data_IF_634989268178
#
_entry.id   IF_634989268178
#
_cell.length_a   1.000
_cell.length_b   1.000
_cell.length_c   1.000
_cell.angle_alpha   90.00
_cell.angle_beta   90.00
_cell.angle_gamma   90.00
#
_symmetry.space_group_name_H-M   'P 1'
#
loop_
_entity.id
_entity.type
_entity.pdbx_description
1 polymer ?
#
# COMPACT_ATOMS: atom_id res chain seq x y z
N UNK A 1 -0.34 8.69 -19.72
CA UNK A 1 0.45 10.21 -20.38
C UNK A 1 1.65 10.16 -18.99
N UNK A 2 2.70 10.41 -19.39
CA UNK A 2 3.92 10.03 -18.47
C UNK A 2 3.43 11.13 -17.49
N UNK A 3 3.53 11.32 -15.92
CA UNK A 3 3.66 12.17 -15.24
C UNK A 3 5.01 12.13 -15.34
N UNK A 4 5.15 13.75 -14.56
CA UNK A 4 6.01 14.72 -14.38
C UNK A 4 6.59 14.63 -13.35
N UNK A 5 7.39 14.24 -12.30
CA UNK A 5 8.43 14.05 -11.04
C UNK A 5 8.81 14.85 -10.34
N UNK A 6 8.82 15.72 -9.55
CA UNK A 6 9.96 16.54 -8.78
C UNK A 6 11.05 15.76 -8.30
N UNK A 7 12.37 15.89 -9.01
CA UNK A 7 13.70 14.93 -8.97
C UNK A 7 14.08 15.66 -7.54
N UNK A 8 13.52 16.46 -6.93
CA UNK A 8 14.10 17.13 -5.77
C UNK A 8 13.60 16.51 -4.89
N UNK A 9 12.37 16.01 -4.51
CA UNK A 9 11.21 15.74 -3.46
C UNK A 9 11.63 13.85 -3.87
N UNK A 10 12.47 13.44 -2.68
CA UNK A 10 12.33 12.62 -2.17
C UNK A 10 11.17 11.53 -2.45
N UNK A 11 10.02 11.93 -1.68
CA UNK A 11 8.54 11.54 -1.19
C UNK A 11 7.97 10.85 -2.66
N UNK A 12 8.02 12.76 -3.52
CA UNK A 12 7.48 12.12 -5.09
C UNK A 12 7.83 11.10 -5.73
N UNK A 13 9.13 10.97 -5.97
CA UNK A 13 9.62 9.87 -6.97
C UNK A 13 9.57 8.18 -5.64
N UNK A 14 9.46 8.70 -4.43
CA UNK A 14 9.08 7.20 -3.87
C UNK A 14 7.24 6.88 -3.96
N UNK A 15 6.41 7.85 -4.49
CA UNK A 15 5.23 7.68 -4.69
C UNK A 15 5.04 7.51 -6.24
N UNK A 16 6.16 8.14 -6.73
CA UNK A 16 5.78 7.81 -8.34
C UNK A 16 6.19 6.40 -9.00
N UNK A 17 6.96 5.90 -7.85
CA UNK A 17 7.71 4.62 -8.15
C UNK A 17 7.08 3.56 -7.61
N UNK A 18 6.27 3.55 -6.53
CA UNK A 18 5.32 2.44 -6.04
C UNK A 18 4.11 3.31 -6.72
N UNK A 19 3.82 4.56 -7.38
CA UNK A 19 2.50 4.16 -8.53
C UNK A 19 2.59 3.07 -9.24
N UNK A 20 3.94 2.85 -10.16
CA UNK A 20 4.44 1.81 -11.15
C UNK A 20 4.31 0.76 -11.18
N UNK A 21 4.19 0.60 -9.92
CA UNK A 21 4.80 -1.38 -9.46
C UNK A 21 4.06 -1.76 -10.13
N UNK A 22 2.30 -1.82 -9.65
CA UNK A 22 1.14 -2.98 -10.16
C UNK A 22 1.64 -3.14 -12.05
N UNK A 23 1.95 -1.92 -12.62
CA UNK A 23 2.48 -2.32 -14.23
C UNK A 23 3.62 -2.80 -14.80
N UNK A 24 4.48 -2.50 -13.40
CA UNK A 24 6.00 -3.74 -13.37
C UNK A 24 5.57 -5.00 -13.35
N UNK A 25 5.37 -5.46 -12.48
CA UNK A 25 4.68 -6.37 -11.47
C UNK A 25 3.79 -7.52 -12.60
N UNK A 26 2.86 -6.34 -13.73
CA UNK A 26 1.77 -6.96 -14.75
C UNK A 26 2.54 -7.98 -15.83
N UNK A 27 4.05 -7.32 -15.65
CA UNK A 27 4.98 -7.74 -17.07
C UNK A 27 5.01 -9.06 -16.35
N UNK A 28 5.70 -9.48 -15.03
CA UNK A 28 5.90 -10.77 -14.73
C UNK A 28 4.55 -11.49 -14.47
N UNK A 29 3.39 -11.35 -14.67
CA UNK A 29 2.12 -12.38 -14.30
C UNK A 29 1.57 -12.48 -13.03
N UNK A 30 1.82 -11.46 -12.51
CA UNK A 30 1.34 -10.72 -11.22
C UNK A 30 0.22 -10.17 -11.14
N UNK A 31 -0.82 -10.71 -10.65
CA UNK A 31 -1.82 -9.60 -10.49
C UNK A 31 -2.06 -9.19 -9.25
N UNK A 32 -2.28 -7.81 -9.32
CA UNK A 32 -2.46 -6.92 -7.99
C UNK A 32 -3.19 -7.49 -7.14
N UNK A 33 -3.54 -7.81 -5.69
CA UNK A 33 -4.04 -8.08 -5.27
C UNK A 33 -5.41 -6.54 -3.81
N UNK A 34 -5.94 -6.18 -3.91
CA UNK A 34 -6.65 -4.89 -3.78
C UNK A 34 -7.33 -5.76 -2.23
N UNK A 35 -7.28 -6.65 -1.59
CA UNK A 35 -8.01 -7.09 -0.48
C UNK A 35 -7.49 -6.04 0.85
N UNK A 36 -6.61 -5.39 0.64
CA UNK A 36 -5.88 -4.93 1.86
C UNK A 36 -6.51 -3.23 1.96
N UNK A 37 -6.52 -3.15 0.38
CA UNK A 37 -7.12 -1.66 0.20
C UNK A 37 -8.93 -1.64 0.38
N UNK A 38 -9.62 -2.98 -0.09
CA UNK A 38 -10.96 -2.98 -0.18
C UNK A 38 -10.99 -3.33 1.33
N UNK A 39 -10.93 -3.74 2.28
CA UNK A 39 -10.73 -4.23 3.78
C UNK A 39 -11.04 -2.86 4.52
N UNK A 40 -9.82 -1.78 4.26
CA UNK A 40 -9.90 -0.41 4.73
C UNK A 40 -11.09 0.15 4.49
N UNK A 41 -11.55 0.63 2.73
CA UNK A 41 -12.50 1.16 2.21
C UNK A 41 -13.85 0.63 3.17
N UNK A 42 -13.99 -0.79 3.31
CA UNK A 42 -15.31 -1.72 3.79
C UNK A 42 -15.21 -1.17 5.30
N UNK A 43 -14.24 -1.06 5.88
CA UNK A 43 -14.21 -0.62 7.04
C UNK A 43 -14.80 1.10 7.75
N UNK A 44 -14.18 1.61 6.57
CA UNK A 44 -14.55 3.16 6.70
C UNK A 44 -16.13 3.26 6.27
N UNK A 45 -16.70 2.79 5.28
CA UNK A 45 -17.96 2.96 5.35
C UNK A 45 -18.76 2.00 6.20
N UNK A 46 -18.81 1.33 6.76
CA UNK A 46 -19.17 1.04 8.28
C UNK A 46 -19.30 1.92 9.17
N UNK A 47 -18.13 2.83 9.65
CA UNK A 47 -17.96 4.35 10.05
C UNK A 47 -19.11 4.88 9.70
N UNK A 48 -18.97 5.28 8.17
CA UNK A 48 -20.16 6.21 7.67
C UNK A 48 -21.57 6.01 7.80
N UNK A 49 -22.01 4.16 7.97
CA UNK A 49 -22.75 4.20 7.96
C UNK A 49 -23.45 4.24 9.37
N UNK A 50 -22.62 3.89 10.45
CA UNK A 50 -22.87 4.12 11.92
C UNK A 50 -23.30 5.94 11.71
N UNK A 51 -22.13 6.43 11.83
CA UNK A 51 -22.34 8.39 11.72
C UNK A 51 -23.73 8.51 11.43
N UNK A 52 -24.30 7.98 10.44
CA UNK A 52 -25.45 8.28 9.18
C UNK A 52 -26.67 7.70 10.11
N UNK A 53 -26.68 6.32 10.52
CA UNK A 53 -27.46 5.83 11.65
C UNK A 53 -27.88 6.97 12.90
N UNK A 54 -27.17 7.28 13.45
CA UNK A 54 -26.92 7.92 14.27
C UNK A 54 -27.45 9.52 14.67
N UNK A 55 -27.31 10.13 13.68
CA UNK A 55 -27.69 10.69 13.26
C UNK A 55 -29.07 11.05 12.47
N UNK A 56 -29.46 10.15 12.32
CA UNK A 56 -31.00 9.62 11.69
C UNK A 56 -32.19 9.82 12.96
N UNK A 57 -30.96 8.90 13.79
CA UNK A 57 -32.07 8.77 14.92
C UNK A 57 -32.10 10.00 16.50
N UNK A 58 -30.90 10.79 15.88
CA UNK A 58 -30.77 11.96 16.79
C UNK A 58 -32.01 13.22 16.36
N UNK A 59 -32.51 12.72 15.09
CA UNK A 59 -33.08 13.93 14.28
C UNK A 59 -34.58 13.39 14.80
N UNK A 60 -34.85 11.88 15.75
CA UNK A 60 -36.50 11.39 15.59
C UNK A 60 -36.64 11.09 17.49
N UNK A 61 -35.68 10.99 18.47
CA UNK A 61 -35.25 10.74 19.66
C UNK A 61 -34.72 11.91 20.60
N UNK A 62 -35.64 12.23 21.80
CA UNK A 62 -34.98 12.99 22.73
C UNK A 62 -33.40 12.22 23.08
N UNK A 63 -32.82 13.13 23.42
CA UNK A 63 -30.83 12.73 23.80
C UNK A 63 -31.23 11.65 25.22
N UNK A 64 -32.15 11.42 25.86
CA UNK A 64 -32.18 11.00 26.74
C UNK A 64 -32.20 9.73 26.55
N UNK A 65 -33.06 9.30 25.17
CA UNK A 65 -33.58 7.80 25.16
C UNK A 65 -31.92 7.28 24.19
N UNK A 66 -31.71 7.91 23.48
CA UNK A 66 -30.79 7.84 22.57
C UNK A 66 -29.46 8.05 23.11
N UNK A 67 -29.28 8.32 24.47
CA UNK A 67 -27.71 8.93 25.17
C UNK A 67 -27.20 6.85 25.04
N UNK A 68 -27.61 6.07 25.57
CA UNK A 68 -27.22 4.11 25.50
C UNK A 68 -26.58 4.18 24.22
N UNK A 69 -27.59 4.04 23.50
CA UNK A 69 -27.59 4.16 22.05
C UNK A 69 -25.86 5.35 20.93
N UNK A 70 -26.05 6.13 21.78
CA UNK A 70 -25.04 6.80 21.43
C UNK A 70 -23.04 6.38 22.07
N UNK A 71 -23.45 6.30 22.64
CA UNK A 71 -21.99 6.06 24.13
C UNK A 71 -21.61 4.55 23.46
N UNK A 72 -22.69 3.39 22.70
CA UNK A 72 -22.59 2.61 21.93
C UNK A 72 -21.90 2.64 20.79
N UNK A 73 -22.72 3.47 20.00
CA UNK A 73 -22.33 3.71 18.81
C UNK A 73 -20.57 4.28 18.90
N UNK A 74 -20.64 4.72 19.38
CA UNK A 74 -19.02 5.73 20.02
C UNK A 74 -17.89 4.86 20.36
N UNK A 75 -18.25 3.69 21.27
CA UNK A 75 -17.40 2.48 21.03
C UNK A 75 -16.80 1.53 19.90
N UNK A 76 -18.11 1.28 19.28
CA UNK A 76 -17.91 0.87 18.41
C UNK A 76 -17.27 1.00 17.23
N UNK A 77 -17.01 2.71 16.74
CA UNK A 77 -16.83 3.89 15.81
C UNK A 77 -15.17 3.70 16.63
N UNK A 78 -14.89 4.09 17.76
CA UNK A 78 -13.67 3.94 18.40
C UNK A 78 -12.78 2.11 18.21
N UNK A 79 -13.59 1.48 18.53
CA UNK A 79 -12.83 0.19 17.94
C UNK A 79 -12.80 -0.07 16.29
N UNK A 80 -13.28 0.10 15.89
CA UNK A 80 -13.33 -0.03 14.12
C UNK A 80 -11.76 0.99 13.77
N UNK A 81 -11.37 2.02 13.97
CA UNK A 81 -10.68 2.78 14.11
C UNK A 81 -9.49 2.45 14.89
N UNK A 82 -9.43 1.59 15.96
CA UNK A 82 -8.29 1.03 16.90
C UNK A 82 -7.80 0.27 15.78
N UNK A 83 -8.74 -0.88 15.23
CA UNK A 83 -8.37 -1.72 14.02
C UNK A 83 -7.65 -1.27 12.71
N UNK A 84 -8.67 -0.15 12.30
CA UNK A 84 -7.77 0.35 11.30
C UNK A 84 -6.32 0.76 11.53
N UNK A 85 -6.05 1.61 12.81
CA UNK A 85 -4.78 1.94 13.16
C UNK A 85 -4.12 0.67 13.23
N UNK A 86 -4.43 -0.46 13.92
CA UNK A 86 -3.77 -1.63 13.89
C UNK A 86 -3.08 -2.35 12.15
N UNK A 87 -4.17 -1.97 11.11
CA UNK A 87 -3.66 -2.96 9.82
C UNK A 87 -2.95 -1.59 9.20
N UNK A 88 -2.62 -0.41 9.60
CA UNK A 88 -1.80 0.70 9.11
C UNK A 88 -0.66 0.69 9.57
N UNK A 89 -0.79 0.27 10.65
CA UNK A 89 1.25 0.16 11.10
C UNK A 89 1.05 -1.25 10.76
N UNK A 90 0.79 -2.34 10.54
CA UNK A 90 1.65 -3.53 10.51
C UNK A 90 1.80 -3.69 8.87
N UNK A 91 0.79 -2.65 8.29
CA UNK A 91 0.88 -2.98 6.72
C UNK A 91 1.75 -1.40 6.10
N UNK A 92 2.25 -0.33 7.08
CA UNK A 92 2.63 1.00 6.66
C UNK A 92 3.50 0.88 5.39
N UNK A 93 4.76 0.05 5.05
CA UNK A 93 5.13 0.25 3.74
C UNK A 93 4.74 -1.30 3.19
N UNK A 94 4.24 -2.26 3.11
CA UNK A 94 3.41 -2.87 2.29
C UNK A 94 2.42 -2.17 1.12
N UNK A 95 3.10 -2.09 -0.05
CA UNK A 95 2.70 -0.99 -1.45
C UNK A 95 1.92 -1.91 -2.41
N UNK A 96 2.52 -3.00 -2.58
CA UNK A 96 2.11 -4.08 -3.64
C UNK A 96 1.90 -5.51 -3.11
N UNK A 97 0.80 -5.95 -3.65
CA UNK A 97 0.57 -7.64 -3.32
C UNK A 97 0.38 -8.04 -4.41
N UNK A 98 1.13 -9.15 -5.29
CA UNK A 98 1.33 -9.83 -6.22
C UNK A 98 0.42 -11.18 -5.85
N UNK A 99 -0.29 -11.91 -6.51
CA UNK A 99 -0.64 -13.08 -6.41
C UNK A 99 -0.74 -13.89 -8.39
N UNK A 100 0.03 -14.91 -7.97
CA UNK A 100 0.00 -15.54 -9.38
C UNK A 100 -0.21 -17.44 -8.68
N UNK A 101 -0.69 -18.06 -10.03
CA UNK A 101 -1.59 -19.53 -9.95
C UNK A 101 -0.77 -19.82 -8.28
N UNK A 102 -0.16 -20.24 -8.01
CA UNK A 102 0.86 -20.52 -6.90
C UNK A 102 1.50 -19.58 -6.30
N UNK A 103 1.47 -18.72 -6.39
CA UNK A 103 2.46 -18.00 -5.77
C UNK A 103 2.48 -16.18 -5.54
N UNK A 104 2.68 -15.53 -4.01
CA UNK A 104 1.81 -14.83 -3.19
C UNK A 104 3.17 -14.13 -3.15
N UNK A 105 3.36 -12.90 -4.05
CA UNK A 105 4.61 -11.85 -3.75
C UNK A 105 4.46 -10.51 -3.07
N UNK A 106 4.57 -10.01 -2.13
CA UNK A 106 4.65 -8.90 -0.93
C UNK A 106 5.62 -8.07 -1.25
N UNK A 107 5.34 -6.80 -1.70
CA UNK A 107 6.65 -5.49 -2.02
C UNK A 107 6.64 -4.34 -1.04
N UNK A 108 7.41 -4.61 -0.31
CA UNK A 108 7.83 -3.63 1.10
C UNK A 108 8.78 -2.46 0.28
N UNK A 109 8.17 -1.06 0.79
CA UNK A 109 8.73 0.40 -0.17
C UNK A 109 9.42 1.18 0.96
N UNK A 110 10.42 1.82 1.27
CA UNK A 110 10.79 2.80 1.65
C UNK A 110 11.65 3.51 1.28
N UNK A 111 11.86 4.91 1.17
CA UNK A 111 12.40 5.91 1.69
C UNK A 111 13.21 6.82 2.42
N UNK A 112 14.27 6.67 2.82
CA UNK A 112 14.82 8.04 3.91
C UNK A 112 14.80 9.42 3.42
N UNK A 113 13.95 10.62 4.00
CA UNK A 113 13.54 11.39 3.58
C UNK A 113 14.63 12.62 2.40
N UNK A 114 16.26 12.57 3.12
CA UNK A 114 17.27 13.15 2.38
C UNK A 114 18.22 11.84 1.44
N UNK A 115 17.69 10.46 1.38
CA UNK A 115 18.62 10.05 0.73
C UNK A 115 17.41 9.36 -0.28
N UNK A 116 18.08 9.74 -1.43
CA UNK A 116 17.46 9.95 -2.73
C UNK A 116 17.84 7.90 -3.25
N UNK A 117 17.49 7.28 -2.05
CA UNK A 117 17.58 5.80 -2.68
C UNK A 117 15.95 5.24 -2.09
N UNK A 118 15.52 4.19 -3.32
CA UNK A 118 14.28 3.50 -3.11
C UNK A 118 14.94 1.94 -3.12
N UNK A 119 14.39 2.05 -1.42
CA UNK A 119 14.65 0.55 -0.47
C UNK A 119 13.53 -0.32 -0.95
N UNK A 120 13.88 -1.67 -1.35
CA UNK A 120 12.65 -2.53 -1.62
C UNK A 120 12.91 -4.06 -1.10
N UNK A 121 12.07 -4.29 -0.56
CA UNK A 121 12.15 -5.78 0.04
C UNK A 121 10.54 -6.67 -0.83
N UNK A 122 11.25 -7.70 -1.74
CA UNK A 122 10.72 -8.55 -2.04
C UNK A 122 10.37 -9.77 -1.63
N UNK A 123 9.24 -10.32 -0.85
CA UNK A 123 8.82 -11.34 0.10
C UNK A 123 7.87 -12.54 -0.56
N UNK A 124 8.73 -13.40 -1.06
CA UNK A 124 7.88 -14.64 -1.83
C UNK A 124 7.51 -15.69 -1.50
N UNK A 125 5.95 -16.07 -1.08
CA UNK A 125 5.31 -17.09 -0.41
C UNK A 125 5.90 -17.19 1.33
N UNK A 126 6.04 -15.86 1.77
CA UNK A 126 6.19 -15.21 3.00
C UNK A 126 7.44 -16.04 3.83
N UNK A 127 8.39 -16.82 2.71
CA UNK A 127 9.75 -17.46 2.98
C UNK A 127 10.72 -16.70 2.54
N UNK A 128 10.69 -16.84 1.38
CA UNK A 128 12.07 -15.80 0.35
C UNK A 128 12.17 -14.48 0.64
N UNK A 129 13.37 -13.77 0.98
CA UNK A 129 13.26 -12.53 1.33
C UNK A 129 14.51 -12.00 0.53
N UNK A 130 14.32 -11.03 -0.40
CA UNK A 130 15.57 -10.18 -0.96
C UNK A 130 14.88 -8.70 -0.56
N UNK A 131 16.19 -7.96 -0.23
CA UNK A 131 16.15 -6.60 -0.21
C UNK A 131 17.44 -5.89 -0.74
N UNK A 132 17.12 -4.93 -1.65
CA UNK A 132 17.90 -4.49 -2.75
C UNK A 132 17.36 -2.47 -2.35
N UNK A 133 18.73 -1.99 -2.58
CA UNK A 133 18.69 -0.32 -2.74
C UNK A 133 18.71 0.07 -4.40
N UNK A 134 17.89 0.75 -4.71
CA UNK A 134 17.90 1.45 -6.38
C UNK A 134 17.91 2.99 -6.02
N UNK A 135 18.83 3.59 -6.34
CA UNK A 135 19.46 4.99 -6.68
C UNK A 135 17.84 5.17 -7.68
N UNK A 136 17.50 6.04 -7.21
CA UNK A 136 16.33 6.98 -8.09
C UNK A 136 16.71 7.45 -9.70
N UNK A 137 18.10 8.04 -9.90
CA UNK A 137 18.80 8.42 -10.81
C UNK A 137 18.49 7.20 -12.08
N UNK A 138 18.45 5.95 -11.15
CA UNK A 138 18.42 4.59 -12.20
C UNK A 138 17.26 4.48 -12.67
N UNK A 139 16.03 4.63 -11.92
CA UNK A 139 14.35 4.86 -12.33
C UNK A 139 13.97 5.73 -13.20
N UNK A 140 14.68 7.50 -13.04
CA UNK A 140 13.59 8.25 -13.34
C UNK A 140 14.81 9.13 -15.00
N UNK A 141 14.40 9.47 -15.39
CA UNK A 141 15.44 10.27 -16.52
C UNK A 141 15.58 11.57 -16.12
N UNK A 142 16.35 12.36 -16.72
CA UNK A 142 16.68 14.03 -16.54
C UNK A 142 15.55 14.94 -16.33
N UNK A 143 14.76 14.75 -17.18
CA UNK A 143 13.01 14.92 -17.42
C UNK A 143 12.60 15.22 -16.28
N UNK A 144 12.82 13.85 -15.55
CA UNK A 144 11.37 13.75 -14.31
C UNK A 144 10.66 12.67 -14.65
N UNK A 145 11.26 11.52 -15.48
CA UNK A 145 9.68 10.78 -16.11
C UNK A 145 10.49 9.33 -15.47
N UNK A 146 9.52 8.23 -15.39
CA UNK A 146 9.54 7.27 -14.63
C UNK A 146 10.28 6.42 -15.65
N UNK A 147 10.98 5.66 -16.15
CA UNK A 147 11.79 4.71 -16.33
C UNK A 147 11.31 3.12 -16.45
N UNK A 148 10.04 2.82 -17.16
CA UNK A 148 9.45 1.60 -16.73
C UNK A 148 10.16 0.16 -16.81
N UNK A 149 11.17 0.23 -18.32
CA UNK A 149 12.08 -0.81 -18.93
C UNK A 149 13.02 -1.21 -17.86
N UNK A 150 13.64 0.04 -17.71
CA UNK A 150 14.90 -0.17 -16.91
C UNK A 150 14.60 -0.60 -15.44
N UNK A 151 13.64 0.03 -15.04
CA UNK A 151 12.84 -0.64 -13.69
C UNK A 151 12.55 -1.76 -13.53
N UNK A 152 11.58 -2.40 -14.51
CA UNK A 152 11.40 -3.98 -14.96
C UNK A 152 12.64 -4.50 -14.79
N UNK A 153 13.56 -4.24 -15.80
CA UNK A 153 14.74 -5.23 -15.52
C UNK A 153 16.20 -5.23 -14.05
N UNK A 154 15.81 -4.02 -13.76
CA UNK A 154 16.35 -4.37 -12.69
C UNK A 154 15.41 -5.31 -11.03
N UNK A 155 14.11 -4.85 -11.75
CA UNK A 155 13.14 -6.16 -10.44
C UNK A 155 13.41 -7.39 -11.80
N UNK A 156 13.60 -7.84 -12.17
CA UNK A 156 13.90 -9.43 -13.25
C UNK A 156 15.07 -9.59 -12.50
N UNK A 157 15.92 -8.56 -12.66
CA UNK A 157 17.50 -9.27 -11.92
C UNK A 157 17.40 -9.96 -10.25
N UNK A 158 16.76 -8.94 -9.49
CA UNK A 158 16.19 -9.34 -8.17
C UNK A 158 15.14 -10.50 -7.83
N UNK A 159 14.39 -10.62 -8.83
CA UNK A 159 13.27 -11.95 -9.20
C UNK A 159 14.68 -13.13 -8.95
N UNK A 160 15.02 -13.22 -10.48
CA UNK A 160 16.40 -14.21 -10.54
C UNK A 160 16.99 -15.01 -9.71
N UNK A 161 17.60 -13.68 -8.60
CA UNK A 161 18.36 -14.30 -7.23
C UNK A 161 17.26 -15.29 -6.18
N UNK A 162 16.07 -14.48 -5.84
CA UNK A 162 15.27 -15.49 -5.26
C UNK A 162 14.86 -16.82 -5.69
N UNK A 163 15.02 -17.65 -6.33
CA UNK A 163 15.20 -18.78 -7.17
C UNK A 163 16.17 -19.63 -6.93
N UNK A 164 17.87 -18.28 -6.90
CA UNK A 164 18.61 -19.81 -6.99
C UNK A 164 19.47 -19.66 -6.01
N UNK A 165 18.91 -19.33 -4.89
CA UNK A 165 19.29 -19.41 -3.25
C UNK A 165 19.08 -21.04 -2.79
N UNK A 166 18.36 -21.31 -3.39
CA UNK A 166 17.93 -22.89 -2.79
C UNK A 166 18.62 -24.10 -3.81
N UNK A 167 19.72 -23.71 -4.78
CA UNK A 167 20.13 -25.02 -5.15
C UNK A 167 22.22 -24.88 -4.43
#
# INVERSE_FOLDING_TARGET
>A
MLKKTNLNSVKELLITTDDNLGSVFSQFNYEESFKLKDLKLGLGLIQVLIAGLLFLADRKFQFHDIFTITVISCLLYGGINAVLYIINYKFKNVKYVGLNKSDKLVIKTWSTKYDPIYNITIIKNDKETTTTQIPYNKIFDVLGLFNRDEFSKLIKLELGKLGKKNE
#
